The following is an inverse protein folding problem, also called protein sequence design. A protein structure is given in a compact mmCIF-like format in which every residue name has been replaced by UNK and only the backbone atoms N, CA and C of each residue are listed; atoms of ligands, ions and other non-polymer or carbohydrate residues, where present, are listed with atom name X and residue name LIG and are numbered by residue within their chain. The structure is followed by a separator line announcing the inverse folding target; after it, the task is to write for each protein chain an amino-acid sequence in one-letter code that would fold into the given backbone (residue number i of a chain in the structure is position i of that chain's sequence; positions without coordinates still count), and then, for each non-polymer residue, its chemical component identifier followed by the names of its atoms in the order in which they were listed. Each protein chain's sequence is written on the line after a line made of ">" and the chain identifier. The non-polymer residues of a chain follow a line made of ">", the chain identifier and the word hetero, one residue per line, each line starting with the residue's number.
data_IF_840024786224
#
_entry.id   IF_840024786224
#
_cell.length_a   1.000
_cell.length_b   1.000
_cell.length_c   1.000
_cell.angle_alpha   90.00
_cell.angle_beta   90.00
_cell.angle_gamma   90.00
#
_symmetry.space_group_name_H-M   'P 1'
#
loop_
_entity.id
_entity.type
_entity.pdbx_description
1 polymer ?
#
# COMPACT_ATOMS: atom_id res chain seq x y z
N UNK A 1 19.23 27.75 -7.03
CA UNK A 1 17.89 28.52 -6.75
C UNK A 1 16.95 27.78 -6.21
N UNK A 2 17.35 26.21 -5.86
CA UNK A 2 16.18 25.28 -4.76
C UNK A 2 16.44 25.15 -3.79
N UNK A 3 16.71 26.27 -3.06
CA UNK A 3 16.58 26.88 -1.40
C UNK A 3 15.00 27.38 -1.17
N UNK A 4 14.26 26.17 -0.08
CA UNK A 4 13.08 26.33 0.24
C UNK A 4 13.30 27.55 0.92
N UNK A 5 11.76 28.15 0.58
CA UNK A 5 10.95 29.99 1.27
C UNK A 5 9.92 29.54 1.43
N UNK A 6 9.78 28.62 1.70
CA UNK A 6 7.84 28.31 2.41
C UNK A 6 7.57 27.10 2.61
N UNK A 7 6.83 26.25 3.66
CA UNK A 7 6.47 25.01 3.91
C UNK A 7 5.09 25.61 4.62
N UNK A 8 4.01 25.44 3.69
CA UNK A 8 2.73 25.79 4.46
C UNK A 8 1.87 24.42 4.88
N UNK A 9 1.30 24.48 5.99
CA UNK A 9 0.59 22.57 5.61
C UNK A 9 -0.54 23.38 5.85
N UNK A 10 -1.48 22.22 5.86
CA UNK A 10 -3.31 22.83 6.04
C UNK A 10 -3.88 21.61 5.90
N UNK A 11 -5.48 21.27 6.77
CA UNK A 11 -5.68 20.18 6.71
C UNK A 11 -6.84 20.12 5.83
N UNK A 12 -6.92 19.18 5.37
CA UNK A 12 -8.22 18.56 3.87
C UNK A 12 -8.58 17.66 4.34
N UNK A 13 -9.59 16.73 3.74
CA UNK A 13 -10.13 15.85 4.02
C UNK A 13 -9.92 14.23 3.11
N UNK A 14 -9.95 13.45 3.52
CA UNK A 14 -9.69 12.00 3.33
C UNK A 14 -11.06 11.33 2.40
N UNK A 15 -10.80 10.06 2.11
CA UNK A 15 -11.82 9.70 1.35
C UNK A 15 -12.92 8.73 2.18
N UNK A 16 -12.32 8.47 3.56
CA UNK A 16 -13.20 8.31 4.59
C UNK A 16 -14.28 9.59 5.17
N UNK A 17 -13.88 10.78 5.09
CA UNK A 17 -14.45 11.95 5.68
C UNK A 17 -13.98 12.57 6.85
N UNK A 18 -12.27 11.83 7.00
CA UNK A 18 -11.79 11.94 8.02
C UNK A 18 -10.71 13.23 7.66
N UNK A 19 -9.98 14.17 8.57
CA UNK A 19 -8.78 15.39 8.26
C UNK A 19 -7.87 14.58 8.09
N UNK A 20 -7.34 15.09 7.73
CA UNK A 20 -5.76 14.46 7.06
C UNK A 20 -4.65 15.86 6.61
N UNK A 21 -3.64 15.61 6.58
CA UNK A 21 -2.55 16.56 6.48
C UNK A 21 -2.21 16.52 4.87
N UNK A 22 -2.25 18.41 4.31
CA UNK A 22 -1.53 18.12 3.39
C UNK A 22 -0.49 19.24 3.55
N UNK A 23 0.85 19.14 2.44
CA UNK A 23 1.63 20.36 2.65
C UNK A 23 2.44 20.66 0.94
N UNK A 24 2.70 22.38 1.14
CA UNK A 24 2.85 22.59 0.30
C UNK A 24 4.73 23.41 0.33
N UNK A 25 5.57 23.15 -0.34
CA UNK A 25 6.57 23.68 -0.21
C UNK A 25 7.13 24.67 -1.19
N UNK A 26 7.11 25.74 -1.45
CA UNK A 26 7.87 26.69 -2.46
C UNK A 26 9.04 27.02 -2.23
N UNK A 27 9.85 27.22 -3.74
CA UNK A 27 11.53 27.04 -3.69
C UNK A 27 11.57 28.53 -4.04
N UNK A 28 12.74 28.99 -4.21
CA UNK A 28 13.21 30.84 -4.56
C UNK A 28 12.96 31.00 -5.88
N UNK A 29 13.24 29.63 -6.91
CA UNK A 29 12.60 29.86 -8.05
C UNK A 29 11.29 30.29 -8.53
N UNK A 30 10.30 29.76 -7.50
CA UNK A 30 9.02 29.63 -7.64
C UNK A 30 8.42 28.35 -7.90
N UNK A 31 9.51 27.17 -8.17
CA UNK A 31 8.82 25.74 -8.35
C UNK A 31 8.18 25.54 -6.87
N UNK A 32 7.52 24.74 -7.36
CA UNK A 32 6.36 23.98 -6.23
C UNK A 32 5.84 22.70 -6.35
N UNK A 33 5.64 22.15 -4.75
CA UNK A 33 5.54 20.61 -4.41
C UNK A 33 4.26 20.71 -3.50
N UNK A 34 3.46 19.82 -3.83
CA UNK A 34 2.05 19.49 -3.41
C UNK A 34 1.80 17.98 -2.68
N UNK A 35 1.83 17.63 -1.08
CA UNK A 35 1.69 16.23 -1.39
C UNK A 35 0.67 16.24 -0.14
N UNK A 36 -0.51 15.64 -0.10
CA UNK A 36 -1.26 14.94 0.49
C UNK A 36 -1.29 13.63 1.52
N UNK A 37 -1.29 13.35 2.43
CA UNK A 37 -0.67 12.84 3.76
C UNK A 37 -1.98 11.64 3.94
N UNK A 38 -1.63 10.12 3.03
CA UNK A 38 -2.73 9.02 3.52
C UNK A 38 -2.82 8.84 5.18
N UNK A 39 -3.66 8.01 5.63
CA UNK A 39 -4.22 7.35 6.73
C UNK A 39 -4.84 6.19 6.74
N UNK A 40 -4.36 5.53 7.90
CA UNK A 40 -4.95 3.74 8.01
C UNK A 40 -6.06 3.81 8.69
N UNK A 41 -6.96 2.74 8.80
CA UNK A 41 -7.92 2.76 9.24
C UNK A 41 -7.49 1.29 10.53
N UNK A 42 -6.56 -0.21 10.31
CA UNK A 42 -5.82 -1.00 10.95
C UNK A 42 -5.09 0.21 10.40
N UNK A 43 -3.99 -0.28 11.95
CA UNK A 43 -2.92 0.57 12.11
C UNK A 43 -1.63 -0.96 12.61
N UNK A 44 -0.39 -1.30 12.39
CA UNK A 44 0.56 -1.67 12.89
C UNK A 44 1.03 -1.53 14.08
N UNK A 45 0.96 -2.40 15.18
CA UNK A 45 1.47 -1.85 16.41
C UNK A 45 2.94 -0.81 16.20
N UNK A 46 3.96 -1.39 15.31
CA UNK A 46 5.14 -0.98 15.00
C UNK A 46 5.30 0.44 14.18
N UNK A 47 3.93 0.94 13.31
CA UNK A 47 4.10 2.13 12.63
C UNK A 47 4.78 3.49 13.37
N UNK A 48 5.23 4.81 12.59
CA UNK A 48 5.19 5.81 12.67
C UNK A 48 4.19 6.40 13.56
N UNK A 49 4.30 7.10 14.34
CA UNK A 49 2.41 7.74 15.45
C UNK A 49 2.04 9.00 13.73
N UNK A 50 0.56 8.88 13.60
CA UNK A 50 0.12 10.00 12.76
C UNK A 50 -0.16 10.77 14.01
N UNK A 51 -0.39 11.83 14.30
CA UNK A 51 -0.69 12.51 14.82
C UNK A 51 -1.88 13.25 14.85
N UNK A 52 -2.58 13.42 15.72
CA UNK A 52 -4.14 13.63 16.05
C UNK A 52 -4.47 14.17 17.25
N UNK A 53 -5.32 14.92 17.01
CA UNK A 53 -5.42 16.12 18.27
C UNK A 53 -6.50 15.15 19.56
N UNK A 54 -7.13 14.52 19.80
CA UNK A 54 -7.48 14.33 20.52
C UNK A 54 -9.19 15.20 20.47
N UNK A 55 -9.36 14.90 21.73
CA UNK A 55 -10.54 16.07 21.92
C UNK A 55 -11.90 15.89 21.18
N UNK A 56 -12.83 16.84 21.05
CA UNK A 56 -14.08 16.94 20.55
C UNK A 56 -14.10 17.13 18.58
N UNK A 57 -13.37 17.91 18.65
CA UNK A 57 -13.12 18.49 16.95
C UNK A 57 -12.95 16.83 16.00
N UNK A 58 -13.63 16.90 15.07
CA UNK A 58 -13.86 15.74 14.06
C UNK A 58 -13.83 14.03 15.20
N UNK A 59 -14.25 14.36 16.18
CA UNK A 59 -14.28 13.23 17.25
C UNK A 59 -13.26 12.90 17.68
N UNK A 60 -12.21 13.65 17.74
CA UNK A 60 -10.96 13.42 18.06
C UNK A 60 -9.61 12.95 16.69
N UNK A 61 -9.78 12.83 15.29
CA UNK A 61 -9.32 12.82 14.98
C UNK A 61 -8.64 14.12 13.49
N UNK A 62 -8.91 14.86 14.21
CA UNK A 62 -8.40 16.19 14.15
C UNK A 62 -6.99 16.10 13.57
N UNK A 63 -5.95 16.95 12.87
CA UNK A 63 -4.82 17.06 13.03
C UNK A 63 -4.56 18.53 12.60
N UNK A 64 -5.24 19.43 13.34
CA UNK A 64 -4.66 20.91 13.70
C UNK A 64 -3.21 21.04 14.26
N UNK A 65 -2.78 20.20 15.20
CA UNK A 65 -1.40 20.32 16.27
C UNK A 65 -0.44 19.90 15.09
N UNK A 66 -0.36 18.42 13.94
CA UNK A 66 0.54 18.09 13.23
C UNK A 66 0.50 19.76 11.90
N UNK A 67 -0.61 19.93 11.83
CA UNK A 67 -0.34 21.19 10.51
C UNK A 67 0.29 22.49 11.47
N UNK A 68 0.18 22.68 12.87
CA UNK A 68 0.88 23.69 13.12
C UNK A 68 1.79 23.19 13.24
N UNK A 69 2.91 22.12 13.40
CA UNK A 69 4.52 21.65 13.36
C UNK A 69 4.56 21.75 12.16
N UNK A 70 3.93 21.67 11.23
CA UNK A 70 4.21 22.17 9.28
C UNK A 70 4.55 23.73 9.23
N UNK A 71 3.39 24.33 10.20
CA UNK A 71 4.06 26.31 10.14
C UNK A 71 4.57 26.68 11.02
N UNK A 72 5.22 25.96 11.56
CA UNK A 72 6.02 26.18 12.67
C UNK A 72 7.32 25.89 13.07
N UNK A 73 7.55 25.09 13.30
CA UNK A 73 8.99 24.43 13.88
C UNK A 73 9.57 23.73 12.40
N UNK A 74 8.48 22.98 11.78
CA UNK A 74 8.88 22.26 10.24
C UNK A 74 9.77 23.12 9.36
N UNK A 75 8.57 24.20 9.19
CA UNK A 75 9.22 25.62 8.57
C UNK A 75 10.14 26.25 8.81
N UNK A 76 10.19 26.53 10.16
CA UNK A 76 11.68 27.50 10.74
C UNK A 76 12.60 26.40 10.09
N UNK A 77 12.85 25.36 10.46
CA UNK A 77 13.82 24.18 10.39
C UNK A 77 14.34 23.84 8.73
N UNK A 78 13.72 24.09 8.15
CA UNK A 78 13.51 24.15 6.42
C UNK A 78 13.80 25.25 5.45
N UNK A 79 13.71 26.29 6.45
CA UNK A 79 14.14 27.87 5.64
C UNK A 79 15.36 28.02 5.15
N UNK A 80 15.58 27.90 3.70
CA UNK A 80 17.12 27.88 3.51
C UNK A 80 17.58 26.57 3.05
N UNK A 81 16.92 25.79 3.65
CA UNK A 81 17.42 24.26 2.94
C UNK A 81 17.65 24.17 1.18
N UNK A 82 18.20 23.35 0.96
CA UNK A 82 18.47 23.03 0.25
C UNK A 82 17.52 21.19 -0.95
N UNK A 83 16.61 22.01 -1.24
CA UNK A 83 15.06 20.94 -2.01
C UNK A 83 15.87 19.71 -2.27
N UNK A 84 16.97 20.25 -3.12
CA UNK A 84 17.58 18.73 -4.43
C UNK A 84 17.96 18.27 -3.27
N UNK A 85 18.98 18.11 -1.77
CA UNK A 85 19.08 17.27 -1.16
C UNK A 85 17.98 16.50 0.18
N UNK A 86 17.39 15.86 -1.16
CA UNK A 86 16.21 14.75 0.04
C UNK A 86 16.54 14.00 1.38
N UNK A 87 17.76 13.48 0.92
CA UNK A 87 18.43 13.00 2.53
C UNK A 87 18.62 13.71 3.33
N UNK A 88 19.12 14.99 3.56
CA UNK A 88 19.37 15.79 4.74
C UNK A 88 18.23 16.64 4.70
N UNK A 89 17.46 16.82 3.91
CA UNK A 89 15.58 17.37 4.26
C UNK A 89 15.25 16.26 5.26
N UNK A 90 15.10 15.08 5.11
CA UNK A 90 14.64 13.73 5.38
C UNK A 90 15.59 13.72 6.89
N UNK A 91 16.85 13.69 7.01
CA UNK A 91 17.49 13.37 8.25
C UNK A 91 17.26 15.08 9.05
N UNK A 92 16.99 16.09 8.82
CA UNK A 92 16.70 17.31 9.60
C UNK A 92 15.12 16.90 10.11
N UNK A 93 14.55 16.58 9.61
CA UNK A 93 13.11 16.15 9.44
C UNK A 93 13.16 14.83 10.85
N UNK A 94 13.51 13.99 10.99
CA UNK A 94 13.73 12.97 11.98
C UNK A 94 15.02 13.48 13.02
N UNK A 95 15.63 14.08 12.65
CA UNK A 95 16.44 14.99 13.61
C UNK A 95 15.98 16.00 14.82
N UNK A 96 14.69 16.61 13.94
CA UNK A 96 13.49 17.42 14.54
C UNK A 96 12.87 17.03 15.58
N UNK A 97 12.25 15.82 15.09
CA UNK A 97 11.54 15.30 16.02
C UNK A 97 11.98 14.22 17.28
N UNK A 98 12.82 14.10 16.30
CA UNK A 98 13.89 13.01 18.27
C UNK A 98 13.53 12.00 18.72
N UNK A 99 12.35 11.73 18.01
CA UNK A 99 11.63 10.18 18.40
C UNK A 99 12.17 9.19 17.74
N UNK A 100 11.88 8.06 18.12
CA UNK A 100 12.00 6.61 17.32
C UNK A 100 10.80 6.62 16.14
N UNK A 101 9.54 7.06 16.29
CA UNK A 101 8.77 6.63 15.90
C UNK A 101 8.23 7.78 15.51
N UNK A 102 8.59 9.11 15.57
CA UNK A 102 7.99 10.31 14.81
C UNK A 102 6.64 10.81 15.40
N UNK A 103 6.59 10.83 16.93
CA UNK A 103 5.55 10.52 17.89
C UNK A 103 5.68 11.85 18.47
N UNK A 104 6.41 13.16 18.52
CA UNK A 104 6.23 14.08 18.89
C UNK A 104 5.92 15.32 17.45
N UNK A 105 6.50 15.07 16.38
CA UNK A 105 6.02 16.37 15.57
C UNK A 105 4.81 15.38 14.77
N UNK A 106 4.50 14.25 14.06
CA UNK A 106 3.79 13.56 13.92
C UNK A 106 4.14 12.86 12.49
N UNK A 107 4.49 11.61 12.42
CA UNK A 107 4.72 11.24 10.72
C UNK A 107 4.00 11.56 10.19
N UNK A 108 2.35 11.94 10.36
CA UNK A 108 2.07 12.90 8.91
C UNK A 108 2.26 14.03 8.74
N UNK A 109 2.91 15.18 10.00
CA UNK A 109 3.86 16.17 9.06
C UNK A 109 4.51 16.24 8.54
N UNK A 110 5.58 15.62 8.82
CA UNK A 110 7.19 14.49 8.62
C UNK A 110 6.67 14.38 7.37
N UNK A 111 6.28 13.24 6.91
CA UNK A 111 5.96 12.52 5.02
C UNK A 111 5.29 13.87 4.90
N UNK A 112 4.53 14.53 5.04
CA UNK A 112 3.95 15.34 4.43
C UNK A 112 4.08 16.56 3.44
N UNK A 113 5.88 16.51 4.54
CA UNK A 113 6.56 17.84 3.86
C UNK A 113 7.70 17.17 3.00
N UNK A 114 8.35 15.87 3.67
CA UNK A 114 9.18 14.98 2.89
C UNK A 114 8.89 15.02 1.39
N UNK A 115 7.78 14.47 0.85
CA UNK A 115 7.25 14.20 -0.20
C UNK A 115 6.51 15.55 -0.87
N UNK A 116 6.40 16.75 0.10
CA UNK A 116 6.01 18.11 -0.66
C UNK A 116 7.58 18.53 -1.31
N UNK A 117 8.48 18.78 -0.90
CA UNK A 117 10.07 18.56 -0.76
C UNK A 117 10.36 18.15 -2.19
N UNK A 118 10.16 16.89 -2.59
CA UNK A 118 10.46 16.05 -3.52
C UNK A 118 9.55 16.38 -4.67
N UNK A 119 8.64 16.68 -4.03
CA UNK A 119 7.82 17.54 -5.94
C UNK A 119 8.23 18.41 -6.12
N UNK A 120 8.60 19.37 -5.25
CA UNK A 120 9.17 20.79 -5.57
C UNK A 120 10.47 20.34 -6.31
N UNK A 121 11.67 19.62 -5.87
CA UNK A 121 12.90 19.62 -6.26
C UNK A 121 12.43 19.15 -7.57
N UNK A 122 11.37 18.00 -8.07
CA UNK A 122 11.07 17.39 -9.27
C UNK A 122 10.66 18.59 -10.12
N UNK A 123 9.73 19.47 -9.60
CA UNK A 123 9.50 20.81 -10.49
C UNK A 123 10.27 21.68 -11.00
N UNK A 124 11.53 22.13 -9.64
CA UNK A 124 12.75 22.88 -10.55
C UNK A 124 13.69 22.46 -11.26
N UNK A 125 13.87 20.83 -11.39
CA UNK A 125 14.33 20.27 -12.41
C UNK A 125 14.08 19.91 -13.31
N UNK A 126 12.36 20.16 -13.94
CA UNK A 126 11.67 20.34 -15.25
C UNK A 126 11.48 18.27 -15.30
N UNK A 127 11.49 17.83 -14.35
CA UNK A 127 11.18 16.51 -14.54
C UNK A 127 9.66 15.89 -13.14
N UNK A 128 9.22 15.05 -14.30
CA UNK A 128 8.22 14.33 -13.65
C UNK A 128 8.86 13.61 -12.41
N UNK A 129 7.87 13.40 -11.56
CA UNK A 129 8.45 12.61 -9.87
C UNK A 129 8.87 11.67 -9.94
N UNK A 130 8.34 10.40 -10.86
CA UNK A 130 8.63 8.90 -11.06
C UNK A 130 9.91 8.99 -11.71
N UNK A 131 10.55 10.29 -12.65
CA UNK A 131 11.79 10.18 -13.16
C UNK A 131 13.09 11.09 -12.24
N UNK A 132 12.22 12.28 -11.21
CA UNK A 132 13.28 12.37 -10.88
C UNK A 132 14.01 11.58 -9.54
N UNK A 133 13.02 10.83 -8.82
CA UNK A 133 13.40 9.73 -7.91
C UNK A 133 14.01 8.80 -8.28
N UNK A 134 13.72 8.10 -9.44
CA UNK A 134 14.02 6.79 -9.84
C UNK A 134 14.90 7.25 -11.63
N UNK A 135 15.51 8.04 -11.52
CA UNK A 135 16.23 8.47 -12.34
C UNK A 135 16.49 7.97 -13.73
N UNK A 136 17.51 7.38 -14.92
CA UNK A 136 16.82 7.20 -16.17
C UNK A 136 16.75 5.84 -16.38
N UNK A 137 17.17 5.05 -15.26
CA UNK A 137 16.02 3.60 -15.35
C UNK A 137 14.82 3.12 -14.88
N UNK A 138 14.43 4.13 -14.34
CA UNK A 138 12.73 4.76 -13.93
C UNK A 138 11.92 4.05 -15.16
N UNK A 139 11.58 2.91 -15.24
CA UNK A 139 10.88 2.15 -16.72
C UNK A 139 9.79 0.89 -16.40
N UNK A 140 9.63 -0.23 -15.09
CA UNK A 140 9.03 -0.48 -15.03
C UNK A 140 7.43 -0.33 -14.37
N UNK A 141 6.42 -0.56 -15.07
CA UNK A 141 4.95 -0.40 -14.47
C UNK A 141 5.12 -1.30 -14.10
N UNK A 142 3.86 -1.20 -12.75
CA UNK A 142 3.54 -2.49 -11.79
C UNK A 142 2.71 -3.08 -11.95
N UNK A 143 2.56 -4.29 -11.67
CA UNK A 143 1.41 -5.08 -11.43
C UNK A 143 0.26 -4.71 -10.71
N UNK A 144 -1.02 -4.29 -10.89
CA UNK A 144 -2.31 -4.21 -9.87
C UNK A 144 -2.09 -5.10 -9.05
N UNK A 145 -2.80 -5.05 -7.82
CA UNK A 145 -3.05 -5.65 -6.79
C UNK A 145 -4.84 -5.01 -6.93
N UNK A 146 -5.78 -5.53 -7.59
CA UNK A 146 -7.05 -5.27 -7.71
C UNK A 146 -7.77 -5.52 -6.26
N UNK A 147 -8.23 -4.75 -5.26
CA UNK A 147 -8.91 -5.54 -4.26
C UNK A 147 -10.74 -5.18 -4.60
N UNK A 148 -11.27 -6.47 -5.30
CA UNK A 148 -12.70 -6.22 -5.44
C UNK A 148 -13.52 -6.96 -4.44
N UNK A 149 -12.90 -7.35 -3.44
CA UNK A 149 -14.03 -7.97 -2.51
C UNK A 149 -13.59 -7.94 -1.28
N UNK A 150 -14.10 -7.32 -0.17
CA UNK A 150 -13.72 -6.78 0.82
C UNK A 150 -14.63 -7.77 2.25
N UNK A 151 -13.93 -8.10 3.30
CA UNK A 151 -14.74 -8.44 3.97
C UNK A 151 -13.64 -7.87 5.66
N UNK A 152 -13.98 -8.77 6.56
CA UNK A 152 -13.12 -8.03 8.02
C UNK A 152 -13.03 -6.57 8.31
N UNK A 153 -12.38 -6.34 8.95
CA UNK A 153 -12.60 -4.65 9.38
C UNK A 153 -13.16 -3.73 8.17
N UNK A 154 -12.61 -3.67 6.80
CA UNK A 154 -13.29 -3.12 5.69
C UNK A 154 -14.77 -3.15 5.50
N UNK A 155 -15.54 -4.33 6.00
CA UNK A 155 -16.89 -4.33 5.31
C UNK A 155 -17.76 -5.22 6.91
N UNK A 156 -18.97 -4.32 7.12
CA UNK A 156 -19.89 -5.01 7.85
C UNK A 156 -20.51 -6.45 6.90
N UNK A 157 -19.76 -7.54 6.96
CA UNK A 157 -20.40 -8.47 6.63
C UNK A 157 -19.79 -9.81 7.23
N UNK A 158 -20.26 -10.95 6.85
CA UNK A 158 -19.53 -12.26 7.39
C UNK A 158 -18.26 -12.75 6.79
N UNK A 159 -17.35 -12.03 6.26
CA UNK A 159 -16.32 -13.19 5.62
C UNK A 159 -14.73 -12.44 6.45
N UNK A 160 -14.41 -13.47 7.03
CA UNK A 160 -13.00 -13.10 7.96
C UNK A 160 -12.32 -11.76 7.67
N UNK A 161 -11.84 -12.39 6.08
CA UNK A 161 -10.23 -12.35 6.02
C UNK A 161 -10.67 -10.66 5.16
N UNK A 162 -9.80 -9.79 5.02
CA UNK A 162 -10.37 -8.22 4.87
C UNK A 162 -10.30 -7.96 3.23
N UNK A 163 -9.45 -8.68 2.73
CA UNK A 163 -9.35 -8.23 1.01
C UNK A 163 -8.96 -9.53 -0.06
N UNK A 164 -9.73 -9.55 -0.55
CA UNK A 164 -9.48 -10.74 -2.03
C UNK A 164 -9.22 -9.38 -3.30
N UNK A 165 -7.99 -9.84 -3.63
CA UNK A 165 -7.54 -9.61 -4.85
C UNK A 165 -7.65 -10.14 -6.14
N UNK A 166 -7.47 -9.70 -7.32
CA UNK A 166 -7.20 -9.81 -8.83
C UNK A 166 -6.14 -9.25 -9.38
N UNK A 167 -5.19 -10.45 -10.19
CA UNK A 167 -3.81 -9.52 -10.08
C UNK A 167 -3.65 -10.23 -12.14
N UNK A 168 -3.77 -9.46 -12.52
CA UNK A 168 -3.59 -9.84 -14.38
C UNK A 168 -2.24 -10.09 -14.62
N UNK A 169 -1.57 -11.14 -13.99
CA UNK A 169 -0.26 -11.60 -14.44
C UNK A 169 -0.03 -11.62 -15.61
N UNK A 170 -0.91 -11.89 -16.22
CA UNK A 170 -0.55 -12.43 -17.85
C UNK A 170 -1.35 -11.35 -18.95
N UNK A 171 -1.64 -10.48 -18.29
CA UNK A 171 -1.21 -9.03 -19.33
C UNK A 171 0.02 -8.52 -20.24
N UNK A 172 0.08 -7.88 -21.36
CA UNK A 172 1.28 -7.79 -22.10
C UNK A 172 1.68 -6.10 -22.15
N UNK A 173 1.21 -5.51 -21.27
CA UNK A 173 1.09 -3.98 -20.38
C UNK A 173 0.48 -3.23 -19.52
N UNK A 174 0.52 -2.80 -18.63
CA UNK A 174 0.03 -1.99 -17.70
C UNK A 174 -1.59 -1.76 -18.20
N UNK A 175 -1.74 -0.86 -18.84
CA UNK A 175 -3.11 -0.73 -19.51
C UNK A 175 -3.79 -1.94 -19.69
N UNK A 176 -3.55 -3.00 -20.33
CA UNK A 176 -3.99 -4.55 -20.34
C UNK A 176 -4.02 -4.60 -19.26
N UNK A 177 -3.39 -4.76 -18.33
CA UNK A 177 -3.46 -5.39 -17.16
C UNK A 177 -4.77 -4.95 -16.24
N UNK A 178 -4.70 -3.31 -16.24
CA UNK A 178 -6.06 -2.59 -15.50
C UNK A 178 -7.19 -2.96 -16.29
N UNK A 179 -7.37 -2.86 -17.83
CA UNK A 179 -8.76 -3.40 -18.47
C UNK A 179 -8.65 -4.64 -18.35
N UNK A 180 -8.34 -5.75 -18.03
CA UNK A 180 -8.57 -6.87 -17.71
C UNK A 180 -9.24 -6.74 -16.18
N UNK A 181 -8.62 -6.57 -15.57
CA UNK A 181 -9.09 -5.79 -14.06
C UNK A 181 -10.58 -5.57 -13.99
N UNK A 182 -10.98 -4.86 -14.70
CA UNK A 182 -11.83 -3.50 -14.63
C UNK A 182 -13.27 -4.51 -15.33
N UNK A 183 -12.59 -5.18 -16.21
CA UNK A 183 -13.72 -6.07 -16.85
C UNK A 183 -14.15 -7.24 -16.08
N UNK A 184 -12.93 -7.56 -15.44
CA UNK A 184 -13.42 -8.50 -14.16
C UNK A 184 -13.87 -8.09 -13.34
N UNK A 185 -14.17 -6.92 -12.27
CA UNK A 185 -14.92 -6.30 -11.89
C UNK A 185 -16.03 -5.71 -11.80
N UNK A 186 -16.46 -5.19 -13.50
CA UNK A 186 -17.57 -5.38 -13.98
C UNK A 186 -18.56 -6.90 -13.74
N UNK A 187 -17.69 -7.93 -14.04
CA UNK A 187 -18.48 -8.84 -14.22
C UNK A 187 -18.79 -9.40 -13.19
N UNK A 188 -17.72 -9.35 -12.03
CA UNK A 188 -17.80 -9.99 -11.00
C UNK A 188 -19.62 -8.97 -9.91
N UNK A 189 -19.38 -7.79 -10.19
CA UNK A 189 -20.80 -6.87 -10.27
C UNK A 189 -22.07 -7.65 -10.58
N UNK A 190 -21.57 -8.13 -11.62
CA UNK A 190 -22.87 -9.09 -12.80
C UNK A 190 -22.69 -10.20 -11.78
N UNK A 191 -21.80 -10.90 -11.52
CA UNK A 191 -22.50 -12.54 -10.78
C UNK A 191 -22.87 -12.00 -9.61
N UNK A 192 -22.59 -11.70 -8.45
CA UNK A 192 -23.14 -11.02 -7.29
C UNK A 192 -24.64 -10.71 -7.86
N UNK A 193 -24.60 -9.74 -8.47
CA UNK A 193 -26.06 -9.64 -8.63
C UNK A 193 -27.01 -10.33 -9.06
N UNK A 194 -26.83 -11.32 -9.91
CA UNK A 194 -27.43 -12.36 -10.39
C UNK A 194 -28.04 -13.88 -9.37
N UNK A 195 -26.89 -13.49 -7.92
CA UNK A 195 -27.52 -14.44 -7.37
C UNK A 195 -27.71 -13.69 -6.19
N UNK A 196 -28.68 -12.75 -5.93
CA UNK A 196 -29.00 -11.83 -5.26
C UNK A 196 -28.18 -11.25 -4.07
N UNK A 197 -26.94 -11.02 -4.37
CA UNK A 197 -26.21 -10.67 -3.10
C UNK A 197 -25.87 -9.27 -3.20
N UNK A 198 -25.18 -8.40 -2.59
CA UNK A 198 -24.82 -7.15 -2.06
C UNK A 198 -23.73 -6.49 -3.11
N UNK A 199 -23.77 -5.27 -3.51
CA UNK A 199 -23.09 -4.92 -4.19
C UNK A 199 -22.51 -3.45 -4.30
N UNK A 200 -22.74 -3.30 -2.74
CA UNK A 200 -22.63 -2.03 -1.85
C UNK A 200 -21.05 -2.35 -1.95
N UNK A 201 -20.08 -0.77 -2.04
CA UNK A 201 -18.31 -1.27 -1.80
C UNK A 201 -17.69 -0.69 -0.64
N UNK A 202 -17.08 -1.08 -0.21
CA UNK A 202 -16.24 -0.79 1.11
C UNK A 202 -15.09 0.24 0.92
N UNK A 203 -14.64 0.94 1.86
CA UNK A 203 -13.57 2.16 1.54
C UNK A 203 -12.61 1.90 1.00
N UNK A 204 -11.93 0.74 0.13
CA UNK A 204 -11.75 0.55 -0.77
C UNK A 204 -11.88 0.16 -2.09
N UNK A 205 -12.87 0.10 -2.35
CA UNK A 205 -13.79 0.29 -3.52
C UNK A 205 -14.15 -1.10 -4.15
N UNK A 206 -13.90 -1.74 -3.15
CA UNK A 206 -14.44 -3.76 -3.29
C UNK A 206 -15.74 -4.00 -3.11
N UNK A 207 -16.31 -4.78 -3.59
CA UNK A 207 -17.72 -4.99 -3.20
C UNK A 207 -17.86 -6.06 -1.40
N UNK A 208 -19.01 -5.66 -0.93
CA UNK A 208 -18.93 -6.17 0.55
C UNK A 208 -20.08 -7.05 0.39
N UNK A 209 -20.24 -8.11 -0.22
CA UNK A 209 -21.27 -9.35 0.02
C UNK A 209 -21.03 -10.34 1.08
N UNK A 210 -22.24 -10.84 1.46
CA UNK A 210 -22.32 -11.80 2.79
C UNK A 210 -22.25 -12.79 2.03
N UNK A 211 -20.88 -13.77 2.09
CA UNK A 211 -20.51 -14.94 1.73
C UNK A 211 -20.50 -15.48 2.96
N UNK A 212 -20.77 -16.85 2.43
CA UNK A 212 -20.44 -18.27 3.62
C UNK A 212 -19.94 -18.80 4.42
N UNK A 213 -18.50 -18.04 3.64
CA UNK A 213 -17.15 -18.32 3.91
C UNK A 213 -15.79 -17.65 3.04
N UNK A 214 -14.73 -17.44 3.44
CA UNK A 214 -13.75 -16.53 2.98
C UNK A 214 -13.57 -17.38 1.60
N UNK A 215 -13.45 -19.20 1.21
CA UNK A 215 -13.38 -19.88 0.26
C UNK A 215 -14.72 -19.27 -0.39
N UNK A 216 -15.55 -19.21 -0.37
CA UNK A 216 -16.88 -18.37 -1.30
C UNK A 216 -16.37 -17.32 -1.73
N UNK A 217 -16.13 -16.57 -1.13
CA UNK A 217 -14.67 -15.09 -2.19
C UNK A 217 -13.77 -15.48 -3.01
N UNK A 218 -13.05 -16.18 -2.43
CA UNK A 218 -12.29 -16.79 -3.60
C UNK A 218 -12.71 -17.23 -5.25
N UNK A 219 -14.35 -19.14 -4.53
CA UNK A 219 -14.92 -19.27 -5.50
C UNK A 219 -15.59 -18.28 -6.44
N UNK A 220 -16.43 -16.94 -5.96
CA UNK A 220 -17.07 -16.62 -7.13
C UNK A 220 -16.04 -15.48 -7.77
N UNK A 221 -14.70 -15.46 -7.01
CA UNK A 221 -13.93 -14.40 -8.16
C UNK A 221 -12.91 -14.94 -9.27
N UNK A 222 -12.90 -16.41 -9.01
CA UNK A 222 -12.49 -17.38 -9.98
C UNK A 222 -13.55 -17.17 -11.10
N UNK A 223 -15.33 -17.58 -11.14
CA UNK A 223 -16.10 -18.15 -11.24
C UNK A 223 -16.38 -16.45 -12.24
N UNK A 224 -16.12 -15.21 -11.70
CA UNK A 224 -15.93 -13.90 -12.35
C UNK A 224 -14.91 -13.69 -13.74
N UNK A 225 -13.68 -14.38 -13.10
CA UNK A 225 -12.41 -14.24 -14.14
C UNK A 225 -12.94 -14.86 -15.61
N UNK A 226 -13.76 -16.57 -15.20
CA UNK A 226 -13.95 -16.87 -16.55
C UNK A 226 -14.83 -16.47 -17.14
N UNK A 227 -16.00 -16.12 -16.90
CA UNK A 227 -17.04 -14.97 -17.05
C UNK A 227 -17.04 -14.15 -18.00
N UNK A 228 -15.39 -13.57 -17.73
CA UNK A 228 -15.10 -11.99 -18.11
C UNK A 228 -14.05 -12.39 -19.07
N UNK A 229 -14.24 -13.98 -19.38
CA UNK A 229 -12.88 -14.56 -20.32
C UNK A 229 -11.46 -14.65 -20.50
N UNK A 230 -11.59 -14.47 -19.26
CA UNK A 230 -9.82 -14.78 -18.77
C UNK A 230 -9.47 -16.25 -18.17
N UNK A 231 -8.09 -16.52 -17.64
CA UNK A 231 -7.92 -18.02 -17.32
C UNK A 231 -7.31 -17.91 -16.04
N UNK A 232 -7.92 -18.21 -15.01
CA UNK A 232 -7.75 -18.02 -13.85
C UNK A 232 -6.20 -18.43 -13.42
N UNK A 233 -5.33 -17.94 -13.06
CA UNK A 233 -4.04 -18.07 -12.34
C UNK A 233 -2.92 -18.13 -13.66
N UNK A 234 -3.58 -18.54 -14.41
CA UNK A 234 -2.82 -17.63 -16.22
C UNK A 234 -2.66 -16.18 -16.54
N UNK A 235 -3.84 -16.01 -17.47
CA UNK A 235 -4.10 -14.80 -17.24
C UNK A 235 -4.56 -13.62 -16.04
N UNK A 236 -5.04 -14.13 -15.17
CA UNK A 236 -5.90 -13.46 -13.71
C UNK A 236 -5.21 -14.45 -12.55
N UNK A 237 -4.94 -13.71 -11.92
CA UNK A 237 -4.16 -14.95 -10.43
C UNK A 237 -4.91 -13.73 -9.18
N UNK A 238 -5.28 -14.51 -8.08
CA UNK A 238 -5.69 -14.12 -7.02
C UNK A 238 -4.49 -14.21 -5.91
N UNK A 239 -4.24 -12.53 -5.09
CA UNK A 239 -3.91 -12.64 -4.20
C UNK A 239 -4.74 -11.91 -3.00
N UNK A 240 -4.45 -12.37 -1.42
CA UNK A 240 -5.60 -12.50 -0.35
C UNK A 240 -4.93 -11.08 0.56
N UNK A 241 -4.90 -10.58 1.40
CA UNK A 241 -4.89 -10.06 2.90
C UNK A 241 -5.32 -10.49 3.76
N UNK A 242 -5.87 -11.45 4.41
CA UNK A 242 -6.19 -11.89 5.53
C UNK A 242 -6.41 -10.95 6.98
N UNK A 243 -4.89 -9.98 7.09
CA UNK A 243 -5.01 -8.89 8.15
C UNK A 243 -5.36 -10.21 9.70
N UNK A 244 -4.38 -11.35 9.01
CA UNK A 244 -4.71 -12.16 10.26
C UNK A 244 -4.22 -11.52 11.62
N UNK A 245 -3.31 -10.40 12.39
CA UNK A 245 -3.51 -9.31 13.78
C UNK A 245 -4.88 -9.03 14.18
N UNK A 246 -6.05 -9.11 13.54
CA UNK A 246 -7.12 -8.39 13.67
C UNK A 246 -7.57 -10.34 14.29
N UNK A 247 -7.23 -11.09 13.92
CA UNK A 247 -8.32 -12.31 14.04
C UNK A 247 -6.87 -13.22 15.07
N UNK A 248 -6.58 -12.69 15.64
CA UNK A 248 -5.49 -12.98 16.44
C UNK A 248 -6.02 -12.53 18.39
N UNK A 249 -6.52 -13.91 18.70
CA UNK A 249 -6.29 -13.84 20.51
C UNK A 249 -6.31 -14.71 21.04
N UNK A 250 -5.38 -14.48 22.34
CA UNK A 250 -4.79 -15.72 22.60
C UNK A 250 -4.02 -16.68 22.76
N UNK A 251 -3.23 -16.26 21.51
CA UNK A 251 -2.24 -17.36 21.15
C UNK A 251 -2.78 -17.83 19.79
N UNK A 252 -4.52 -17.92 19.39
CA UNK A 252 -4.78 -18.68 18.44
C UNK A 252 -5.66 -17.61 17.01
N UNK A 253 -5.74 -18.20 16.13
CA UNK A 253 -6.47 -17.36 14.98
C UNK A 253 -8.47 -17.56 15.21
N UNK A 254 -8.81 -16.49 15.15
CA UNK A 254 -10.19 -16.90 15.29
C UNK A 254 -11.35 -16.39 13.87
N UNK A 255 -11.56 -17.41 13.18
CA UNK A 255 -12.25 -17.58 12.11
C UNK A 255 -13.52 -17.15 12.25
N UNK A 256 -14.18 -16.23 13.08
CA UNK A 256 -15.59 -16.32 13.52
C UNK A 256 -16.58 -16.87 12.23
N UNK A 257 -16.41 -16.18 11.39
CA UNK A 257 -17.75 -16.74 10.06
C UNK A 257 -17.39 -17.66 9.83
N UNK A 258 -15.92 -18.57 10.07
CA UNK A 258 -16.22 -19.93 9.53
C UNK A 258 -16.55 -20.87 10.99
N UNK A 259 -16.65 -20.40 11.68
CA UNK A 259 -16.74 -20.92 13.13
C UNK A 259 -15.36 -21.58 13.86
N UNK A 260 -14.38 -21.24 13.01
CA UNK A 260 -13.00 -21.91 13.47
C UNK A 260 -12.13 -20.79 14.90
N UNK A 261 -11.16 -22.19 15.25
CA UNK A 261 -10.72 -21.09 15.97
C UNK A 261 -9.01 -22.22 15.54
N UNK A 262 -8.02 -21.82 15.11
CA UNK A 262 -6.90 -22.50 14.59
C UNK A 262 -5.37 -21.76 15.62
N UNK A 263 -4.59 -23.24 15.95
CA UNK A 263 -3.62 -23.19 16.40
C UNK A 263 -2.68 -22.23 15.30
N UNK A 264 -1.44 -21.95 15.55
CA UNK A 264 -0.72 -21.31 14.52
C UNK A 264 0.03 -22.54 13.50
N UNK A 265 0.33 -23.86 13.80
CA UNK A 265 0.13 -24.90 12.87
C UNK A 265 -0.64 -25.45 12.09
N UNK A 266 -2.04 -25.60 13.02
CA UNK A 266 -3.29 -25.23 12.24
C UNK A 266 -3.64 -23.91 10.40
N UNK A 267 -3.36 -23.07 11.30
CA UNK A 267 -3.46 -21.79 10.58
C UNK A 267 -2.51 -22.24 9.06
N UNK A 268 -0.99 -22.68 9.09
CA UNK A 268 -0.15 -23.26 8.21
C UNK A 268 -0.70 -24.11 7.41
N UNK A 269 -1.84 -24.94 8.16
CA UNK A 269 -1.82 -25.97 7.29
C UNK A 269 -3.13 -25.49 6.45
N UNK A 270 -4.27 -24.45 7.10
CA UNK A 270 -5.16 -23.80 6.57
C UNK A 270 -4.45 -22.73 4.85
N UNK A 271 -3.73 -22.47 5.15
CA UNK A 271 -2.94 -21.80 3.98
C UNK A 271 -2.52 -22.63 3.02
N UNK A 272 -1.84 -23.68 3.50
CA UNK A 272 -0.87 -24.43 2.60
C UNK A 272 -2.04 -25.81 1.67
N UNK A 273 -3.09 -25.65 1.99
CA UNK A 273 -4.57 -26.16 1.67
C UNK A 273 -4.88 -25.27 0.47
N UNK A 274 -4.92 -23.99 0.51
CA UNK A 274 -5.43 -23.04 -0.53
C UNK A 274 -4.95 -22.78 -1.37
N UNK A 275 -3.59 -22.72 -1.32
CA UNK A 275 -2.34 -22.18 -2.25
C UNK A 275 -2.72 -23.57 -2.87
N UNK A 276 -2.77 -25.05 -2.38
CA UNK A 276 -3.01 -25.85 -3.19
C UNK A 276 -4.40 -26.20 -4.09
N UNK A 277 -5.37 -25.94 -3.38
CA UNK A 277 -6.83 -25.77 -4.31
C UNK A 277 -6.88 -24.57 -5.10
N UNK A 278 -6.56 -23.04 -5.18
CA UNK A 278 -6.88 -22.22 -5.97
C UNK A 278 -5.74 -21.45 -6.57
N UNK A 279 -6.04 -20.70 -7.21
CA UNK A 279 -4.68 -19.88 -8.20
C UNK A 279 -4.18 -18.65 -7.20
N UNK A 280 -4.00 -18.87 -6.00
CA UNK A 280 -3.21 -17.74 -4.87
C UNK A 280 -1.87 -17.40 -5.51
N UNK A 281 -1.40 -16.48 -5.52
CA UNK A 281 -0.19 -16.33 -6.02
C UNK A 281 0.46 -15.33 -4.78
N UNK A 282 -0.21 -14.93 -3.86
CA UNK A 282 0.39 -13.47 -2.94
C UNK A 282 -1.02 -13.55 -1.88
N UNK A 283 -0.23 -13.97 -0.69
CA UNK A 283 -0.70 -13.65 0.77
C UNK A 283 0.13 -13.06 1.98
N UNK A 284 -0.21 -11.53 1.92
CA UNK A 284 -0.39 -10.92 2.38
C UNK A 284 -0.60 -10.68 4.29
N UNK A 285 0.20 -10.68 4.94
CA UNK A 285 -0.57 -10.64 6.60
C UNK A 285 -0.70 -12.28 6.86
N UNK A 286 -0.45 -13.06 6.28
CA UNK A 286 -1.28 -14.27 6.69
C UNK A 286 -0.86 -14.98 8.47
N UNK A 287 -0.08 -15.06 9.08
CA UNK A 287 -0.25 -14.61 10.55
C UNK A 287 -0.28 -13.34 11.23
N UNK A 288 -0.46 -13.46 12.14
CA UNK A 288 0.02 -12.02 13.45
C UNK A 288 1.00 -11.14 13.35
N UNK A 289 1.63 -10.13 13.35
CA UNK A 289 2.63 -9.41 13.16
C UNK A 289 3.84 -9.95 14.51
N UNK A 290 3.35 -9.94 15.51
CA UNK A 290 4.27 -10.83 16.17
C UNK A 290 4.58 -12.46 16.41
N UNK A 291 4.01 -12.90 15.54
CA UNK A 291 4.27 -14.67 15.31
C UNK A 291 5.22 -14.99 14.70
N UNK A 292 6.33 -14.55 15.09
CA UNK A 292 7.64 -14.97 13.94
C UNK A 292 7.81 -16.26 13.80
N UNK A 293 7.08 -17.16 15.11
CA UNK A 293 7.52 -18.78 14.34
C UNK A 293 6.46 -19.46 13.20
N UNK A 294 5.12 -18.83 13.60
CA UNK A 294 4.51 -18.92 12.70
C UNK A 294 4.61 -18.62 11.42
N UNK A 295 4.95 -17.24 10.99
CA UNK A 295 5.67 -16.94 10.15
C UNK A 295 6.67 -17.61 9.21
N UNK A 296 7.44 -17.87 10.72
CA UNK A 296 8.63 -19.21 9.51
C UNK A 296 8.31 -20.27 9.13
N UNK A 297 7.47 -20.55 10.04
CA UNK A 297 6.63 -21.92 9.07
C UNK A 297 5.78 -21.63 8.08
N UNK A 298 5.01 -20.54 7.53
CA UNK A 298 4.16 -20.32 6.80
C UNK A 298 5.70 -20.22 5.52
N UNK A 299 6.10 -19.38 5.57
CA UNK A 299 7.47 -19.47 4.86
C UNK A 299 8.39 -20.83 4.51
N UNK A 300 8.22 -21.36 5.17
CA UNK A 300 8.81 -22.67 4.54
C UNK A 300 7.44 -23.92 4.24
N UNK A 301 6.54 -23.98 4.45
CA UNK A 301 5.53 -24.30 3.85
C UNK A 301 5.11 -24.02 2.46
N UNK A 302 5.00 -22.85 2.06
CA UNK A 302 4.47 -22.29 0.70
C UNK A 302 5.21 -20.91 0.57
N UNK A 303 6.27 -20.63 1.02
CA UNK A 303 7.05 -19.72 0.48
C UNK A 303 7.67 -19.53 -0.76
N UNK A 304 8.29 -20.65 -0.74
CA UNK A 304 8.46 -21.38 -2.94
C UNK A 304 7.63 -21.48 -3.68
N UNK A 305 6.58 -21.19 -3.50
CA UNK A 305 5.38 -21.03 -4.34
C UNK A 305 4.64 -19.73 -4.69
N UNK A 306 4.51 -19.12 -3.67
CA UNK A 306 3.68 -17.98 -3.67
C UNK A 306 4.19 -17.19 -2.81
N UNK A 307 4.00 -15.54 -3.10
CA UNK A 307 4.86 -14.21 -2.28
C UNK A 307 4.31 -14.46 -1.06
N UNK A 308 4.51 -13.88 0.16
CA UNK A 308 4.32 -13.98 1.30
C UNK A 308 4.77 -12.28 1.56
N UNK A 309 3.80 -11.47 2.04
CA UNK A 309 3.99 -10.05 2.04
C UNK A 309 3.57 -9.65 3.60
N UNK A 310 4.91 -9.26 4.36
CA UNK A 310 4.96 -8.26 5.13
C UNK A 310 4.49 -6.93 5.28
N UNK A 311 2.97 -6.73 5.50
CA UNK A 311 2.20 -5.46 6.01
C UNK A 311 2.68 -4.90 7.75
N UNK A 312 2.07 -4.92 8.44
CA UNK A 312 2.48 -4.96 10.26
C UNK A 312 3.55 -6.05 10.69
N UNK A 313 4.00 -6.91 9.41
CA UNK A 313 5.22 -7.51 10.28
C UNK A 313 6.38 -6.97 9.90
N UNK A 314 6.52 -6.41 9.02
CA UNK A 314 7.31 -4.80 8.90
C UNK A 314 7.15 -3.48 8.34
N UNK A 315 6.30 -3.17 8.72
CA UNK A 315 5.34 -1.86 8.32
C UNK A 315 6.50 -0.59 7.82
N UNK A 316 6.63 -1.29 6.51
CA UNK A 316 8.03 -0.28 5.97
C UNK A 316 9.18 -0.08 6.71
N UNK A 317 9.90 -0.56 7.57
CA UNK A 317 10.86 -0.35 8.32
C UNK A 317 11.78 -1.39 8.41
N UNK A 318 13.12 -0.72 7.83
CA UNK A 318 14.44 -1.03 7.49
C UNK A 318 15.00 -2.35 8.49
N UNK A 319 14.91 -1.79 10.00
CA UNK A 319 15.23 -3.04 11.20
C UNK A 319 14.44 -4.25 11.24
N UNK A 320 12.98 -3.78 10.63
CA UNK A 320 12.02 -5.15 11.15
C UNK A 320 11.98 -5.84 10.05
N UNK A 321 12.37 -5.72 8.54
CA UNK A 321 12.85 -6.12 7.42
C UNK A 321 13.76 -6.78 7.50
N UNK A 322 15.02 -6.31 8.26
CA UNK A 322 16.41 -6.73 8.45
C UNK A 322 16.06 -8.04 9.06
N UNK A 323 15.09 -8.21 10.11
CA UNK A 323 14.95 -8.98 10.98
C UNK A 323 14.75 -10.44 10.46
N UNK A 324 13.24 -10.10 9.16
CA UNK A 324 12.45 -10.72 8.93
C UNK A 324 13.71 -11.68 7.48
N UNK A 325 14.64 -10.78 7.05
CA UNK A 325 15.65 -11.57 6.34
C UNK A 325 16.59 -12.15 6.78
N UNK A 326 16.72 -12.02 8.07
CA UNK A 326 17.94 -12.97 8.99
C UNK A 326 17.52 -14.02 9.04
N UNK A 327 15.98 -14.14 9.62
CA UNK A 327 15.19 -15.58 9.89
C UNK A 327 14.74 -15.77 8.42
N UNK A 328 14.82 -15.37 7.56
CA UNK A 328 14.08 -16.07 6.35
C UNK A 328 12.80 -16.32 6.64
N UNK A 329 12.16 -14.84 6.89
CA UNK A 329 10.66 -14.87 6.85
C UNK A 329 9.91 -14.35 6.25
N UNK A 330 8.56 -14.41 5.37
CA UNK A 330 8.21 -13.91 4.07
C UNK A 330 9.08 -14.03 2.77
N UNK A 331 8.95 -13.03 1.51
CA UNK A 331 9.76 -13.09 0.94
C UNK A 331 9.13 -12.03 0.00
N UNK A 332 8.74 -11.18 0.46
CA UNK A 332 7.99 -9.91 0.18
C UNK A 332 7.92 -8.82 1.35
N UNK A 333 7.66 -7.08 0.67
CA UNK A 333 7.63 -5.93 1.66
C UNK A 333 6.45 -5.16 1.07
N UNK A 334 5.27 -5.05 2.16
CA UNK A 334 4.45 -3.88 1.21
C UNK A 334 5.03 -2.41 2.21
N UNK A 335 4.94 -1.83 1.19
CA UNK A 335 5.76 -0.14 1.25
C UNK A 335 4.76 0.88 1.46
N UNK A 336 4.17 1.16 2.65
CA UNK A 336 2.98 2.27 2.56
C UNK A 336 3.91 3.12 3.35
N UNK A 337 3.94 4.48 2.87
CA UNK A 337 5.06 6.00 2.60
C UNK A 337 4.42 6.29 4.14
N UNK A 338 3.76 6.31 4.95
CA UNK A 338 3.18 6.85 6.08
C UNK A 338 3.47 6.04 7.21
N UNK A 339 3.59 4.65 6.96
CA UNK A 339 4.00 3.86 8.51
C UNK A 339 5.62 3.81 9.03
N UNK A 340 6.53 4.61 7.85
CA UNK A 340 7.77 5.01 8.50
C UNK A 340 8.19 6.59 8.50
N UNK A 341 7.17 7.41 7.22
CA UNK A 341 7.22 9.00 7.28
C UNK A 341 8.29 9.41 6.88
N UNK A 342 8.91 9.01 5.78
CA UNK A 342 10.25 10.27 4.90
C UNK A 342 10.33 8.96 3.80
N UNK A 343 10.46 9.91 2.72
CA UNK A 343 10.64 9.50 1.23
C UNK A 343 11.95 8.38 1.74
N UNK A 344 13.01 8.80 2.08
CA UNK A 344 14.35 8.44 2.27
C UNK A 344 14.37 6.73 2.95
N UNK A 345 13.41 6.80 4.30
CA UNK A 345 13.49 5.67 4.82
C UNK A 345 12.68 4.83 3.87
N UNK A 346 11.50 5.43 3.13
CA UNK A 346 10.82 4.50 2.30
C UNK A 346 11.27 3.80 1.12
N UNK A 347 12.86 4.38 0.97
CA UNK A 347 13.10 3.90 -0.37
C UNK A 347 14.70 3.07 -0.14
N UNK A 348 14.99 2.90 1.22
CA UNK A 348 15.93 2.46 1.85
C UNK A 348 15.15 1.02 2.14
N UNK A 349 13.94 1.31 2.61
CA UNK A 349 13.33 -0.25 2.65
C UNK A 349 12.85 -1.23 1.04
N UNK A 350 12.72 -0.45 0.32
CA UNK A 350 12.72 -0.97 -0.92
C UNK A 350 13.88 -1.41 -1.22
N UNK A 351 15.43 -0.40 -1.25
CA UNK A 351 16.64 -0.60 -1.42
C UNK A 351 17.13 -2.32 -0.86
N UNK A 352 16.98 -2.34 0.31
CA UNK A 352 17.34 -3.33 1.30
C UNK A 352 16.47 -4.89 0.86
N UNK A 353 15.49 -4.42 0.49
CA UNK A 353 14.35 -5.98 0.16
C UNK A 353 15.13 -6.28 -1.34
N UNK A 354 15.44 -5.41 -2.00
CA UNK A 354 15.90 -5.57 -3.62
C UNK A 354 17.34 -6.64 -3.75
N UNK A 355 18.28 -5.99 -2.53
CA UNK A 355 19.09 -6.50 -2.02
C UNK A 355 19.57 -8.09 -1.77
N UNK A 356 18.10 -8.40 -1.21
CA UNK A 356 18.25 -9.75 -0.71
C UNK A 356 17.00 -10.56 -1.16
N UNK A 357 16.48 -10.01 -2.24
CA UNK A 357 15.66 -10.70 -2.92
C UNK A 357 14.14 -10.71 -2.40
N UNK A 358 13.92 -10.17 -1.65
CA UNK A 358 12.68 -9.37 -1.44
C UNK A 358 11.69 -9.13 -2.35
N UNK A 359 10.56 -9.01 -2.68
CA UNK A 359 9.89 -8.04 -3.71
C UNK A 359 9.65 -7.32 -3.04
N UNK A 360 8.71 -5.76 -3.77
CA UNK A 360 8.30 -4.40 -3.08
C UNK A 360 6.93 -4.41 -3.68
N UNK A 361 5.88 -4.06 -3.10
CA UNK A 361 4.40 -3.94 -3.37
C UNK A 361 4.12 -2.63 -2.85
N UNK A 362 4.32 -1.65 -3.63
CA UNK A 362 3.67 0.11 -3.13
C UNK A 362 2.33 -0.15 -3.20
N UNK A 363 2.21 0.11 -2.13
CA UNK A 363 0.79 0.55 -1.25
C UNK A 363 0.26 1.49 -0.98
N UNK A 364 -1.35 1.63 -1.26
CA UNK A 364 -2.40 2.88 -0.43
C UNK A 364 -2.60 2.58 1.05
N UNK A 365 -3.40 3.33 1.47
CA UNK A 365 -3.81 2.88 2.74
C UNK A 365 -5.29 3.42 2.44
N UNK A 366 -5.98 2.93 3.53
CA UNK A 366 -7.88 2.62 3.64
C UNK A 366 -8.34 4.16 3.76
N UNK A 367 -7.84 5.25 4.20
CA UNK A 367 -7.51 6.27 3.87
C UNK A 367 -7.27 7.37 2.86
N UNK A 368 -7.35 7.47 2.00
CA UNK A 368 -6.53 8.02 0.78
C UNK A 368 -7.06 9.31 0.27
N UNK A 369 -6.44 10.55 -0.23
CA UNK A 369 -6.76 11.62 -1.08
C UNK A 369 -6.79 11.43 -2.77
N UNK A 370 -6.26 12.54 -3.39
CA UNK A 370 -6.70 12.25 -4.91
C UNK A 370 -5.00 12.01 -5.53
N UNK A 371 -4.09 12.22 -4.23
CA UNK A 371 -2.90 12.43 -4.31
C UNK A 371 -2.25 11.25 -4.99
N UNK A 372 -1.45 11.02 -5.76
CA UNK A 372 -1.10 9.59 -6.85
C UNK A 372 0.68 9.55 -6.33
N UNK A 373 1.09 10.50 -5.44
CA UNK A 373 2.75 9.74 -5.50
C UNK A 373 3.10 8.52 -5.48
N UNK A 374 2.50 7.59 -4.58
CA UNK A 374 2.34 6.33 -5.19
C UNK A 374 2.63 5.61 -6.04
N UNK A 375 1.91 6.09 -7.58
CA UNK A 375 2.72 5.63 -8.56
C UNK A 375 3.60 6.08 -9.20
N UNK A 376 4.09 7.21 -8.96
CA UNK A 376 5.18 7.47 -9.26
C UNK A 376 6.17 7.31 -8.40
N UNK A 377 6.17 6.26 -7.56
CA UNK A 377 7.56 5.48 -6.60
C UNK A 377 7.55 4.91 -7.31
N UNK A 378 5.91 3.58 -7.43
CA UNK A 378 6.39 2.28 -7.81
C UNK A 378 7.56 2.38 -8.75
N UNK A 379 6.82 3.42 -9.66
CA UNK A 379 7.80 3.08 -11.61
C UNK A 379 9.15 3.56 -10.87
N UNK A 380 9.29 5.10 -9.88
CA UNK A 380 10.85 5.24 -9.82
C UNK A 380 11.29 3.88 -9.02
N UNK A 381 11.30 3.30 -8.36
CA UNK A 381 11.74 2.04 -7.64
C UNK A 381 11.96 1.08 -8.19
N UNK A 382 10.75 0.66 -9.84
CA UNK A 382 10.66 0.02 -10.36
C UNK A 382 10.40 -1.80 -9.48
N UNK A 383 9.59 -1.44 -8.72
CA UNK A 383 9.17 -2.25 -7.96
C UNK A 383 8.03 -3.47 -7.95
N UNK A 384 7.45 -3.11 -9.19
CA UNK A 384 7.07 -4.35 -10.21
C UNK A 384 5.83 -4.73 -9.69
N UNK A 385 5.19 -3.97 -8.77
CA UNK A 385 3.61 -4.38 -8.15
C UNK A 385 2.92 -3.07 -7.30
N UNK A 386 1.67 -2.83 -7.05
CA UNK A 386 1.28 -1.99 -6.59
C UNK A 386 -0.30 -2.23 -6.32
N UNK A 387 -0.46 -2.02 -4.81
CA UNK A 387 -1.83 -2.52 -3.70
C UNK A 387 -2.29 -1.19 -4.04
N UNK A 388 -3.44 -0.33 -4.54
CA UNK A 388 -4.06 0.73 -4.88
C UNK A 388 -5.61 0.61 -4.91
N UNK A 389 -6.41 -0.80 -4.32
CA UNK A 389 -7.75 -0.61 -4.48
C UNK A 389 -8.45 -1.27 -5.51
N UNK A 390 -9.88 -1.21 -5.63
CA UNK A 390 -10.07 -1.29 -6.58
C UNK A 390 -10.42 -0.47 -7.53
N UNK A 391 -10.53 -0.46 -8.89
CA UNK A 391 -11.01 0.21 -10.07
C UNK A 391 -12.18 1.36 -10.21
N UNK A 392 -12.56 1.44 -8.86
CA UNK A 392 -13.81 2.30 -8.58
C UNK A 392 -13.15 3.18 -7.44
N UNK A 393 -13.64 4.27 -7.05
CA UNK A 393 -13.79 5.38 -6.52
C UNK A 393 -12.45 6.47 -6.76
N UNK A 394 -12.68 7.57 -6.69
CA UNK A 394 -11.77 8.56 -7.82
C UNK A 394 -10.16 8.53 -6.93
N UNK A 395 -10.41 8.22 -5.50
CA UNK A 395 -9.26 8.37 -4.29
C UNK A 395 -7.93 7.07 -5.34
N UNK A 396 -8.64 5.77 -5.61
CA UNK A 396 -8.39 4.85 -6.18
C UNK A 396 -7.64 5.00 -7.37
N UNK A 397 -8.55 5.54 -8.26
CA UNK A 397 -8.63 5.44 -9.91
C UNK A 397 -7.82 6.77 -10.22
N UNK A 398 -7.24 7.55 -9.12
CA UNK A 398 -6.29 8.55 -9.40
C UNK A 398 -4.24 7.96 -9.48
N UNK A 399 -4.72 6.83 -9.02
CA UNK A 399 -3.06 6.37 -9.06
C UNK A 399 -2.85 5.92 -10.32
N UNK A 400 -4.06 5.03 -10.62
CA UNK A 400 -4.10 3.98 -11.77
C UNK A 400 -4.31 5.02 -12.76
N UNK A 401 -4.39 6.14 -12.96
CA UNK A 401 -4.79 7.23 -14.29
C UNK A 401 -3.30 7.76 -14.18
N UNK A 402 -2.57 7.81 -13.09
CA UNK A 402 -1.42 8.47 -13.20
C UNK A 402 -0.07 7.31 -13.99
N UNK A 403 -0.72 6.17 -13.28
CA UNK A 403 0.34 4.97 -14.13
C UNK A 403 0.05 4.76 -15.46
N UNK A 404 -1.20 5.15 -16.26
CA UNK A 404 -1.30 4.98 -17.51
C UNK A 404 -0.52 6.18 -18.08
N UNK A 405 -0.49 7.52 -17.60
CA UNK A 405 -0.05 8.62 -17.90
C UNK A 405 1.55 8.56 -17.84
N UNK A 406 2.01 7.90 -17.10
CA UNK A 406 3.52 7.26 -17.10
C UNK A 406 3.80 6.31 -17.89
N UNK A 407 3.05 5.49 -18.38
CA UNK A 407 3.01 4.15 -19.75
C UNK A 407 3.27 5.02 -20.80
N UNK A 408 2.48 5.97 -21.01
CA UNK A 408 2.09 7.37 -22.09
C UNK A 408 3.68 7.83 -22.42
N UNK A 409 4.22 8.50 -21.32
CA UNK A 409 5.39 9.03 -21.22
C UNK A 409 6.48 8.34 -21.67
N UNK A 410 6.32 6.66 -21.46
CA UNK A 410 7.86 5.90 -21.24
C UNK A 410 7.48 5.57 -22.87
N UNK A 411 6.36 5.32 -23.36
CA UNK A 411 6.14 4.77 -24.53
C UNK A 411 6.71 3.06 -24.90
N UNK A 412 7.48 3.01 -25.89
CA UNK A 412 8.23 2.02 -26.43
C UNK A 412 9.26 1.25 -25.26
N UNK A 413 9.82 1.88 -23.66
CA UNK A 413 10.79 1.97 -23.13
C UNK A 413 9.79 1.55 -22.05
N UNK A 414 8.22 1.73 -22.08
CA UNK A 414 7.93 0.92 -20.52
C UNK A 414 8.16 -0.75 -20.44
N UNK A 415 8.31 -1.00 -19.45
CA UNK A 415 8.74 -3.21 -19.38
C UNK A 415 7.36 -2.68 -18.38
N UNK A 416 6.60 -4.20 -18.50
CA UNK A 416 5.39 -4.68 -17.73
C UNK A 416 6.13 -6.17 -17.24
N UNK A 417 6.34 -6.43 -16.71
CA UNK A 417 7.19 -7.82 -15.99
C UNK A 417 5.79 -8.84 -15.65
N UNK A 418 4.60 -8.70 -15.74
CA UNK A 418 3.86 -9.50 -15.25
C UNK A 418 4.31 -10.41 -14.40
N UNK A 419 4.03 -12.01 -14.07
CA UNK A 419 4.10 -12.63 -12.82
C UNK A 419 5.51 -12.93 -12.63
N UNK A 420 6.76 -12.47 -13.33
CA UNK A 420 8.04 -12.27 -13.04
C UNK A 420 8.09 -11.17 -11.92
N UNK A 421 7.63 -10.33 -12.07
CA UNK A 421 7.73 -9.36 -10.81
C UNK A 421 7.05 -9.44 -9.46
N UNK A 422 6.62 -10.88 -9.16
CA UNK A 422 5.98 -11.54 -8.12
C UNK A 422 7.65 -12.73 -7.05
N UNK A 423 6.90 -12.75 -6.29
CA UNK A 423 8.66 -13.63 -5.47
C UNK A 423 7.35 -15.08 -5.44
N UNK A 424 7.81 -16.18 -5.27
CA UNK A 424 9.54 -16.46 -5.54
C UNK A 424 9.84 -16.07 -6.89
N UNK A 425 11.34 -15.51 -7.38
CA UNK A 425 11.56 -15.56 -8.41
C UNK A 425 12.40 -16.96 -8.93
#
# INVERSE_FOLDING_TARGET
>A
MSEIVSVVGREIIDSRGNPTVEVEVTLLSGATGRAAVPSGASTGEHEAVELRDGGSRYMGKGVGIAVANVNGEIADALDGAEALEQRLVDMALNDLDGTDNKARLGANAILGTSLAVAKAAADEVGLPLWRYVGGPNAHVLPVPMLNVVNGGAHADNSIDMQEFMVMPVGAPSFSEALRWGIETYHTLKKVLHDRGLGTAVGDEGGFAPNLPSNEDAIRILIEAIEKAGYTPGTDIAIAMDPAMSELYRDGRYHLTGEGKVLDPDEMVAYWARLVDTYPIVSIEDGMHENDWAGWGALTRAVGHRVQLVGDDLFVTNVARLRTGIEQHVANAVLVKVNQIGTLTETLDTVELATQHGYSSVMSHRSGETEDATIADLAVATNCGQIKTGAPARSDRVAKYNQLLRIEAQLGEAAAFRGRSALSPR
#
